data_IF_137196876487
#
_entry.id   IF_137196876487
#
_cell.length_a   1.000
_cell.length_b   1.000
_cell.length_c   1.000
_cell.angle_alpha   90.00
_cell.angle_beta   90.00
_cell.angle_gamma   90.00
#
_symmetry.space_group_name_H-M   'P 1'
#
loop_
_entity.id
_entity.type
_entity.pdbx_description
1 polymer ?
#
# COMPACT_ATOMS: atom_id res chain seq x y z
N UNK A 1 -9.78 -6.94 -13.17
CA UNK A 1 -9.46 -6.14 -15.03
C UNK A 1 -7.85 -5.96 -14.64
N UNK A 2 -7.08 -6.17 -15.75
CA UNK A 2 -5.48 -5.82 -15.63
C UNK A 2 -5.26 -4.49 -16.50
N UNK A 3 -4.43 -3.63 -15.08
CA UNK A 3 -3.66 -2.41 -15.52
C UNK A 3 -1.89 -3.02 -15.80
N UNK A 4 -1.53 -2.56 -16.53
CA UNK A 4 -0.24 -2.34 -17.34
C UNK A 4 0.27 -1.34 -15.58
N UNK A 5 1.17 -1.86 -14.71
CA UNK A 5 2.27 -0.68 -14.41
C UNK A 5 3.41 -0.60 -15.12
N UNK A 6 3.43 0.69 -15.53
CA UNK A 6 4.66 1.23 -16.39
C UNK A 6 6.17 1.15 -15.70
N UNK A 7 5.94 1.13 -14.36
CA UNK A 7 7.19 1.58 -13.49
C UNK A 7 7.82 0.07 -13.13
N UNK A 8 6.74 -0.80 -12.74
CA UNK A 8 6.88 -2.11 -12.58
C UNK A 8 7.49 -2.58 -13.19
N UNK A 9 6.73 -2.81 -14.71
CA UNK A 9 6.91 -3.33 -16.23
C UNK A 9 5.91 -4.33 -16.18
N UNK A 10 4.63 -4.39 -14.89
CA UNK A 10 3.89 -5.84 -14.51
C UNK A 10 2.59 -5.52 -14.91
N UNK A 11 1.53 -6.28 -14.75
CA UNK A 11 -0.04 -6.64 -14.99
C UNK A 11 -0.31 -7.18 -13.88
N UNK A 12 -0.56 -6.23 -13.34
CA UNK A 12 -1.88 -6.61 -12.05
C UNK A 12 -2.92 -6.35 -11.94
N UNK A 13 -3.92 -7.31 -11.35
CA UNK A 13 -5.54 -7.18 -11.10
C UNK A 13 -5.78 -5.98 -10.28
N UNK A 14 -6.26 -5.33 -11.18
CA UNK A 14 -7.16 -3.87 -10.25
C UNK A 14 -7.83 -4.31 -8.69
N UNK A 15 -8.69 -5.06 -8.81
CA UNK A 15 -9.58 -5.79 -7.63
C UNK A 15 -8.69 -6.30 -6.93
N UNK A 16 -7.54 -6.98 -7.23
CA UNK A 16 -6.70 -7.48 -5.97
C UNK A 16 -5.75 -5.82 -5.04
N UNK A 17 -5.28 -5.52 -5.75
CA UNK A 17 -4.72 -3.71 -5.98
C UNK A 17 -5.72 -3.36 -4.58
N UNK A 18 -6.96 -3.35 -5.30
CA UNK A 18 -8.49 -2.61 -3.98
C UNK A 18 -8.40 -3.61 -2.95
N UNK A 19 -8.86 -4.23 -3.18
CA UNK A 19 -8.75 -5.62 -2.13
C UNK A 19 -7.22 -5.19 -0.74
N UNK A 20 -6.14 -5.28 -1.46
CA UNK A 20 -5.01 -5.38 -0.62
C UNK A 20 -4.85 -4.01 0.08
N UNK A 21 -5.43 -2.98 -0.46
CA UNK A 21 -4.92 -1.54 0.22
C UNK A 21 -6.23 -1.28 1.32
N UNK A 22 -7.64 -1.65 0.72
CA UNK A 22 -8.82 -1.84 2.25
C UNK A 22 -8.52 -2.89 2.88
N UNK A 23 -7.79 -3.95 3.00
CA UNK A 23 -7.31 -4.60 3.74
C UNK A 23 -6.41 -4.43 5.05
N UNK A 24 -5.05 -4.18 4.10
CA UNK A 24 -4.36 -3.27 4.55
C UNK A 24 -4.69 -2.04 6.03
N UNK A 25 -5.53 -1.39 4.76
CA UNK A 25 -5.67 0.44 5.74
C UNK A 25 -6.69 -0.20 6.66
N UNK A 26 -7.47 -1.02 6.59
CA UNK A 26 -8.37 -1.37 8.07
C UNK A 26 -7.48 -2.06 8.83
N UNK A 27 -6.62 -3.04 8.53
CA UNK A 27 -5.63 -3.51 9.65
C UNK A 27 -4.81 -2.66 10.39
N UNK A 28 -3.95 -1.89 9.30
CA UNK A 28 -3.03 -0.74 9.86
C UNK A 28 -3.97 0.49 10.72
N UNK A 29 -4.92 0.61 10.16
CA UNK A 29 -5.72 1.51 11.43
C UNK A 29 -5.98 0.90 12.32
N UNK A 30 -6.56 -0.19 12.77
CA UNK A 30 -6.23 -1.06 13.78
C UNK A 30 -5.86 -1.17 15.10
N UNK A 31 -4.38 -0.95 14.44
CA UNK A 31 -3.17 -1.38 15.06
C UNK A 31 -2.04 -0.11 15.28
N UNK A 32 -2.59 0.67 14.23
CA UNK A 32 -2.06 2.15 14.69
C UNK A 32 -0.28 2.21 13.99
N UNK A 33 -0.45 1.22 13.00
CA UNK A 33 1.65 1.25 12.52
C UNK A 33 1.59 1.08 11.61
N UNK A 34 0.32 2.50 10.34
CA UNK A 34 0.99 2.91 9.47
C UNK A 34 1.00 1.83 7.93
N UNK A 35 0.04 1.87 7.16
CA UNK A 35 0.00 1.54 6.57
C UNK A 35 1.07 0.31 5.41
N UNK A 36 2.27 1.22 5.13
CA UNK A 36 3.31 0.95 4.34
C UNK A 36 4.26 -0.29 4.91
N UNK A 37 4.27 -0.56 5.68
CA UNK A 37 4.54 -2.17 6.91
C UNK A 37 4.39 -3.26 6.39
N UNK A 38 3.07 -3.20 6.03
CA UNK A 38 2.10 -4.20 5.41
C UNK A 38 1.60 -4.42 4.09
N UNK A 39 1.49 -3.22 3.61
CA UNK A 39 1.42 -3.55 1.78
C UNK A 39 2.99 -3.17 1.07
N UNK A 40 4.20 -3.06 1.46
CA UNK A 40 5.54 -3.34 1.18
C UNK A 40 5.71 -4.41 0.82
N UNK A 41 5.72 -5.14 2.07
CA UNK A 41 6.09 -6.75 1.59
C UNK A 41 4.95 -7.59 0.80
N UNK A 42 3.70 -7.47 0.81
CA UNK A 42 2.77 -8.15 0.17
C UNK A 42 2.64 -7.27 -1.28
N UNK A 43 3.42 -5.99 -2.01
CA UNK A 43 3.61 -5.47 -2.97
C UNK A 43 4.48 -6.54 -3.75
N UNK A 44 5.89 -6.93 -2.82
CA UNK A 44 7.00 -7.53 -3.27
C UNK A 44 6.28 -9.12 -3.69
N UNK A 45 5.53 -9.47 -2.76
CA UNK A 45 4.85 -11.09 -3.19
C UNK A 45 4.17 -11.31 -4.32
N UNK A 46 3.46 -9.98 -4.81
CA UNK A 46 2.95 -10.34 -6.03
C UNK A 46 3.91 -9.99 -7.16
N UNK A 47 4.90 -10.09 -6.70
CA UNK A 47 5.91 -9.69 -8.04
C UNK A 47 6.50 -8.37 -8.18
N UNK A 48 5.75 -7.25 -7.73
CA UNK A 48 6.52 -5.98 -7.83
C UNK A 48 7.63 -5.33 -7.50
N UNK A 49 9.01 -4.92 -8.07
CA UNK A 49 9.96 -4.80 -7.81
C UNK A 49 10.75 -4.14 -6.62
N UNK A 50 11.21 -4.71 -5.65
CA UNK A 50 11.73 -4.00 -4.01
C UNK A 50 11.22 -2.31 -3.83
N UNK A 51 12.02 -1.83 -5.01
CA UNK A 51 12.39 -0.49 -5.01
C UNK A 51 11.30 0.13 -5.78
N UNK A 52 10.02 -0.16 -6.46
CA UNK A 52 8.92 0.40 -6.62
C UNK A 52 8.03 -0.04 -5.65
N UNK A 53 8.16 -1.19 -5.15
CA UNK A 53 7.10 -1.23 -3.86
C UNK A 53 7.34 -0.19 -2.87
N UNK A 54 8.59 0.03 -2.29
CA UNK A 54 8.92 0.73 -1.06
C UNK A 54 8.81 2.56 -1.79
N UNK A 55 8.74 2.49 -2.80
CA UNK A 55 8.75 3.84 -3.65
C UNK A 55 7.10 4.35 -3.41
N UNK A 56 6.48 3.56 -3.26
CA UNK A 56 5.02 3.97 -3.72
C UNK A 56 4.37 3.85 -2.10
N UNK A 57 5.04 3.59 -1.68
CA UNK A 57 4.66 3.77 -0.37
C UNK A 57 4.52 5.02 0.56
N UNK A 58 5.66 6.08 -0.01
CA UNK A 58 5.73 7.14 0.53
C UNK A 58 4.54 7.62 1.33
N UNK A 59 3.27 7.80 -0.17
CA UNK A 59 2.00 8.53 -0.21
C UNK A 59 1.08 8.37 0.84
N UNK A 60 1.29 6.63 1.25
CA UNK A 60 0.50 5.99 2.32
C UNK A 60 1.14 5.78 3.15
N UNK A 61 2.49 6.41 3.62
CA UNK A 61 2.87 7.05 4.87
C UNK A 61 1.98 8.68 5.08
N UNK A 62 2.28 9.40 4.47
CA UNK A 62 1.79 10.69 4.46
C UNK A 62 0.42 10.36 5.11
N UNK A 63 -0.13 10.07 4.32
CA UNK A 63 -1.71 9.81 4.45
C UNK A 63 -2.18 9.07 5.81
N UNK A 64 -1.54 8.18 6.46
CA UNK A 64 -1.75 7.83 7.70
C UNK A 64 -1.24 8.62 8.58
N UNK A 65 0.35 9.28 8.49
CA UNK A 65 0.48 10.41 9.51
C UNK A 65 -0.47 11.21 9.78
N UNK A 66 -1.04 12.41 8.76
CA UNK A 66 -2.04 12.82 8.68
C UNK A 66 -3.22 12.12 9.49
N UNK A 67 -3.79 11.22 9.19
CA UNK A 67 -4.97 10.48 9.69
C UNK A 67 -4.78 10.59 11.34
N UNK A 68 -3.36 9.79 11.57
CA UNK A 68 -2.93 9.69 12.81
C UNK A 68 -2.89 11.21 13.92
N UNK A 69 -2.66 12.40 13.30
CA UNK A 69 -2.56 13.38 13.90
C UNK A 69 -4.03 14.13 14.43
N UNK A 70 -4.80 13.97 13.17
CA UNK A 70 -6.52 14.03 13.55
C UNK A 70 -7.09 13.05 14.09
N UNK A 71 -6.55 11.74 14.75
CA UNK A 71 -6.99 10.91 15.62
C UNK A 71 -7.05 10.91 16.77
N UNK A 72 -5.59 11.57 16.82
CA UNK A 72 -5.09 12.23 18.49
C UNK A 72 -5.07 13.07 18.60
N UNK A 73 -5.90 14.48 18.34
CA UNK A 73 -6.47 15.34 18.62
C UNK A 73 -7.89 15.65 19.22
#
# INVERSE_FOLDING_TARGET
MQIYLPVAELSVDVFLLLGMGAGVGVLSGLFGVGGGFLMTPLLIFIGIPPPVAVASEANQLVATSVSGVLAHW
#
